data_IF_788538979371
#
_entry.id   IF_788538979371
#
_cell.length_a   1.000
_cell.length_b   1.000
_cell.length_c   1.000
_cell.angle_alpha   90.00
_cell.angle_beta   90.00
_cell.angle_gamma   90.00
#
_symmetry.space_group_name_H-M   'P 1'
#
loop_
_entity.id
_entity.type
_entity.pdbx_description
1 polymer ?
#
# COMPACT_ATOMS: atom_id res chain seq x y z
N UNK A 1 0.20 -18.38 39.38
CA UNK A 1 -0.99 -18.29 38.42
C UNK A 1 -1.10 -16.85 37.88
N UNK A 2 0.05 -16.70 36.42
CA UNK A 2 -0.14 -15.69 36.32
C UNK A 2 -1.14 -15.07 35.41
N UNK A 3 -1.47 -13.75 35.70
CA UNK A 3 -2.22 -13.00 35.47
C UNK A 3 -1.89 -12.96 33.82
N UNK A 4 -2.94 -13.20 32.54
CA UNK A 4 -3.10 -12.74 31.37
C UNK A 4 -2.78 -11.59 31.66
N UNK A 5 -2.43 -10.72 31.56
CA UNK A 5 -3.29 -9.09 31.20
C UNK A 5 -3.31 -9.39 29.59
N UNK A 6 -4.31 -8.89 28.91
CA UNK A 6 -5.06 -9.19 28.06
C UNK A 6 -5.08 -7.83 27.90
N UNK A 7 -3.16 -7.66 26.97
CA UNK A 7 -3.23 -6.06 26.44
C UNK A 7 -3.97 -5.66 25.46
N UNK A 8 -4.32 -4.14 25.78
CA UNK A 8 -5.23 -3.53 25.22
C UNK A 8 -4.57 -3.17 23.87
N UNK A 9 -5.77 -3.71 22.96
CA UNK A 9 -5.10 -3.03 21.48
C UNK A 9 -5.33 -1.65 21.30
N UNK A 10 -4.26 -0.78 20.74
CA UNK A 10 -4.34 0.44 20.62
C UNK A 10 -3.84 0.51 18.89
N UNK A 11 -4.96 1.96 18.39
CA UNK A 11 -4.31 2.32 16.72
C UNK A 11 -3.52 3.15 17.20
N UNK A 12 -2.23 3.41 16.34
CA UNK A 12 -1.99 4.68 16.00
C UNK A 12 -1.74 5.01 14.59
N UNK A 13 -0.76 6.09 14.33
CA UNK A 13 -0.78 6.47 12.95
C UNK A 13 0.39 7.12 12.98
N UNK A 14 1.01 6.96 11.45
CA UNK A 14 2.28 7.75 11.07
C UNK A 14 1.58 8.66 9.82
N UNK A 15 1.69 9.88 9.99
CA UNK A 15 1.66 11.12 8.89
C UNK A 15 2.68 11.39 8.12
N UNK A 16 3.05 10.39 6.78
CA UNK A 16 3.89 11.24 5.83
C UNK A 16 3.51 12.78 5.54
N UNK A 17 4.79 13.52 5.85
CA UNK A 17 4.21 14.75 5.32
C UNK A 17 4.59 15.20 3.52
N UNK A 18 4.03 16.30 3.24
CA UNK A 18 3.95 16.62 2.02
C UNK A 18 5.54 16.44 1.03
N UNK A 19 6.77 16.78 1.68
CA UNK A 19 7.86 16.70 1.72
C UNK A 19 8.27 15.25 1.81
N UNK A 20 8.19 14.70 2.65
CA UNK A 20 8.73 13.16 2.04
C UNK A 20 8.08 12.28 1.32
N UNK A 21 6.91 12.60 0.60
CA UNK A 21 6.07 12.38 -0.67
C UNK A 21 6.48 12.80 -1.52
N UNK A 22 6.60 14.14 -1.59
CA UNK A 22 7.43 14.52 -2.85
C UNK A 22 8.90 13.80 -3.42
N UNK A 23 9.66 13.63 -1.97
CA UNK A 23 10.93 13.68 -2.24
C UNK A 23 10.93 11.61 -2.53
N UNK A 24 9.87 11.55 -2.31
CA UNK A 24 9.86 9.77 -2.73
C UNK A 24 10.81 9.07 -1.32
N UNK A 25 10.48 9.55 -0.40
CA UNK A 25 10.85 8.93 1.01
C UNK A 25 10.21 7.78 1.50
N UNK A 26 8.94 7.79 0.87
CA UNK A 26 8.01 7.13 1.04
C UNK A 26 8.29 5.27 1.84
N UNK A 27 8.54 5.04 0.08
CA UNK A 27 9.52 3.52 0.44
C UNK A 27 10.06 2.93 1.28
N UNK A 28 10.93 4.01 1.89
CA UNK A 28 12.02 3.53 2.63
C UNK A 28 11.38 3.77 4.00
N UNK A 29 10.40 4.77 4.00
CA UNK A 29 9.74 5.37 5.39
C UNK A 29 8.84 3.97 5.85
N UNK A 30 7.94 3.30 4.65
CA UNK A 30 7.12 1.99 4.91
C UNK A 30 7.84 0.87 5.43
N UNK A 31 8.73 0.99 4.69
CA UNK A 31 10.13 -0.07 5.01
C UNK A 31 10.54 -0.39 6.45
N UNK A 32 10.91 0.64 6.80
CA UNK A 32 11.12 0.42 8.55
C UNK A 32 10.14 0.51 9.33
N UNK A 33 8.68 1.20 9.11
CA UNK A 33 7.79 0.92 9.85
C UNK A 33 7.67 -0.71 9.98
N UNK A 34 7.23 -1.28 8.65
CA UNK A 34 6.61 -2.63 8.46
C UNK A 34 7.68 -3.76 8.82
N UNK A 35 9.04 -3.36 9.32
CA UNK A 35 9.86 -4.57 9.31
C UNK A 35 10.38 -4.02 11.13
N UNK A 36 9.85 -2.84 11.42
CA UNK A 36 10.90 -2.81 12.97
C UNK A 36 9.46 -2.96 13.71
N UNK A 37 8.29 -2.80 13.56
CA UNK A 37 7.21 -1.98 14.77
C UNK A 37 6.71 -3.26 15.51
N UNK A 38 6.64 -4.43 14.44
CA UNK A 38 5.73 -5.58 14.49
C UNK A 38 4.17 -5.07 14.84
N UNK A 39 4.14 -4.22 13.88
CA UNK A 39 2.58 -3.81 14.05
C UNK A 39 1.66 -3.90 12.81
N UNK A 40 0.29 -4.46 13.04
CA UNK A 40 -0.04 -4.38 11.81
C UNK A 40 -0.48 -3.17 11.26
N UNK A 41 -0.42 -2.81 9.29
CA UNK A 41 -0.86 -1.49 8.76
C UNK A 41 -2.39 -2.30 8.78
N UNK A 42 -3.05 -1.29 9.19
CA UNK A 42 -4.71 -1.60 8.88
C UNK A 42 -5.57 -0.67 8.33
N UNK A 43 -5.04 0.52 7.95
CA UNK A 43 -5.44 1.53 6.63
C UNK A 43 -4.28 2.14 6.93
N UNK A 44 -4.64 3.03 5.31
CA UNK A 44 -4.36 3.64 4.80
C UNK A 44 -4.74 5.04 3.73
N UNK A 45 -4.81 6.05 3.68
CA UNK A 45 -5.25 6.70 3.17
C UNK A 45 -4.97 8.30 2.35
N UNK A 46 -5.06 8.45 1.46
CA UNK A 46 -4.30 9.63 1.04
C UNK A 46 -5.03 11.09 1.53
N UNK A 47 -4.64 12.54 1.70
CA UNK A 47 -5.08 13.57 2.11
C UNK A 47 -4.56 14.80 1.29
N UNK A 48 -5.17 15.57 1.14
CA UNK A 48 -5.22 17.12 0.64
C UNK A 48 -5.98 17.81 2.07
N UNK A 49 -5.39 18.20 3.21
CA UNK A 49 -6.36 18.81 4.22
C UNK A 49 -6.13 20.05 3.60
N UNK A 50 -7.62 20.58 4.05
CA UNK A 50 -8.51 22.10 4.03
C UNK A 50 -7.93 22.67 4.72
N UNK A 51 -8.16 23.78 5.05
CA UNK A 51 -7.75 24.97 6.35
C UNK A 51 -8.20 24.57 7.56
N UNK A 52 -9.18 24.40 7.78
CA UNK A 52 -9.83 23.74 9.17
C UNK A 52 -9.46 22.66 9.35
N UNK A 53 -8.95 21.49 8.85
CA UNK A 53 -8.85 20.40 9.31
C UNK A 53 -7.20 20.64 9.63
N UNK A 54 -5.88 21.37 8.73
CA UNK A 54 -5.30 21.58 9.55
C UNK A 54 -5.03 22.54 10.56
N UNK A 55 -5.80 23.31 10.83
CA UNK A 55 -5.60 24.24 11.92
C UNK A 55 -6.29 23.48 13.61
N UNK A 56 -7.64 22.68 12.84
CA UNK A 56 -7.88 22.01 14.24
C UNK A 56 -7.05 20.52 15.02
N UNK A 57 -6.30 20.41 13.78
CA UNK A 57 -5.16 19.35 13.88
C UNK A 57 -4.10 20.01 14.94
N UNK A 58 -3.43 21.30 14.35
CA UNK A 58 -2.16 22.13 14.81
C UNK A 58 -2.83 21.95 16.48
N UNK A 59 -4.10 22.99 16.22
CA UNK A 59 -4.55 23.63 17.67
C UNK A 59 -3.84 22.39 18.75
N UNK A 60 -3.83 21.35 18.98
CA UNK A 60 -4.05 19.87 19.65
C UNK A 60 -2.46 19.77 19.87
N UNK A 61 -1.95 20.04 19.28
CA UNK A 61 -0.27 19.62 19.46
C UNK A 61 0.67 20.43 20.33
N UNK A 62 0.46 21.11 20.66
CA UNK A 62 0.78 21.90 22.05
C UNK A 62 0.55 21.54 23.25
N UNK A 63 0.74 20.53 24.13
CA UNK A 63 0.51 19.82 25.26
C UNK A 63 1.57 20.26 26.55
N UNK A 64 2.43 19.47 25.90
CA UNK A 64 4.22 19.78 27.03
C UNK A 64 3.68 21.23 27.47
N UNK A 65 4.44 21.05 28.91
CA UNK A 65 5.16 22.55 29.67
C UNK A 65 6.44 22.44 29.91
N UNK A 66 6.84 21.23 29.72
CA UNK A 66 8.58 20.90 29.69
C UNK A 66 9.60 22.10 28.24
N UNK A 67 9.75 23.40 28.53
CA UNK A 67 10.31 24.12 27.65
C UNK A 67 10.82 23.14 26.77
N UNK A 68 11.71 22.38 26.17
CA UNK A 68 12.43 21.82 25.05
C UNK A 68 11.45 20.68 24.08
N UNK A 69 10.28 19.92 25.35
CA UNK A 69 9.57 19.43 24.44
C UNK A 69 8.66 20.36 23.69
N UNK A 70 7.91 21.58 24.76
CA UNK A 70 6.94 22.18 24.03
C UNK A 70 7.99 23.09 22.69
N UNK A 71 8.85 23.54 22.97
CA UNK A 71 9.20 23.83 21.67
C UNK A 71 9.51 23.23 20.53
N UNK A 72 9.76 21.78 20.31
CA UNK A 72 9.58 20.99 19.43
C UNK A 72 8.27 20.45 19.19
N UNK A 73 6.75 20.46 19.96
CA UNK A 73 5.96 20.39 19.37
C UNK A 73 5.49 21.86 18.90
N UNK A 74 6.11 23.24 19.05
CA UNK A 74 5.56 24.52 18.45
C UNK A 74 6.34 24.22 17.05
N UNK A 75 7.48 23.54 16.83
CA UNK A 75 8.34 23.48 15.66
C UNK A 75 7.13 22.74 14.47
N UNK A 76 6.98 21.36 14.90
CA UNK A 76 6.20 20.95 14.73
C UNK A 76 4.74 21.47 14.12
N UNK A 77 3.84 22.03 15.11
CA UNK A 77 2.77 22.61 15.09
C UNK A 77 2.78 24.19 13.80
N UNK A 78 3.54 24.68 13.51
CA UNK A 78 4.51 25.77 12.58
C UNK A 78 4.64 25.08 11.45
N UNK A 79 5.18 23.73 11.36
CA UNK A 79 5.32 22.99 10.14
C UNK A 79 4.01 22.98 9.40
N UNK A 80 3.14 22.16 10.15
CA UNK A 80 1.90 21.51 9.91
C UNK A 80 0.92 22.48 9.55
N UNK A 81 1.09 23.80 9.55
CA UNK A 81 -0.18 25.17 9.46
C UNK A 81 0.45 25.81 8.09
N UNK A 82 1.91 25.63 7.92
CA UNK A 82 2.88 26.12 6.69
C UNK A 82 2.76 25.49 5.30
N UNK A 83 2.89 23.81 6.33
CA UNK A 83 2.95 22.54 5.13
C UNK A 83 2.34 22.29 4.60
N UNK A 84 0.76 21.28 5.16
CA UNK A 84 -0.49 20.77 5.05
C UNK A 84 -1.50 21.78 4.04
N UNK A 85 -1.33 22.93 4.26
CA UNK A 85 -2.66 24.26 4.21
C UNK A 85 -2.00 24.23 2.33
N UNK A 86 -2.89 24.39 1.23
CA UNK A 86 -2.79 25.10 0.22
C UNK A 86 -1.62 25.80 -0.06
N UNK A 87 -1.27 25.97 -0.61
CA UNK A 87 -0.05 26.86 -1.52
C UNK A 87 -0.78 28.33 -1.72
N UNK A 88 -0.37 29.03 -1.61
CA UNK A 88 -0.83 30.69 -2.14
C UNK A 88 -1.09 30.74 -3.93
N UNK A 89 -0.58 29.43 -4.61
CA UNK A 89 -0.81 29.39 -6.09
C UNK A 89 -2.19 28.74 -5.89
N UNK A 90 -2.83 28.37 -5.08
CA UNK A 90 -4.01 27.72 -5.01
C UNK A 90 -3.31 25.86 -5.29
N UNK A 91 -2.44 25.62 -5.22
CA UNK A 91 -1.87 23.99 -5.36
C UNK A 91 -1.86 23.55 -4.09
N UNK A 92 -3.01 22.39 -4.29
CA UNK A 92 -3.62 21.40 -2.71
C UNK A 92 -2.04 20.81 -2.72
N UNK A 93 -1.59 20.00 -1.06
CA UNK A 93 -0.80 19.46 -0.58
C UNK A 93 -1.02 18.40 -0.21
N UNK A 94 -0.36 17.49 -0.54
CA UNK A 94 -0.59 15.42 -0.31
C UNK A 94 0.20 14.90 0.93
N UNK A 95 -0.96 14.47 1.78
CA UNK A 95 -0.13 13.72 2.73
C UNK A 95 -0.60 12.19 2.45
N UNK A 96 0.38 11.11 3.51
CA UNK A 96 -0.15 9.74 3.29
C UNK A 96 -0.43 9.59 5.03
N UNK A 97 -1.46 9.14 5.75
CA UNK A 97 -1.69 8.31 6.87
C UNK A 97 -1.55 7.08 6.50
N UNK A 98 -0.89 6.47 7.39
CA UNK A 98 -0.70 4.84 7.84
C UNK A 98 -1.05 4.44 8.90
N UNK A 99 -2.56 3.71 9.03
CA UNK A 99 -2.75 3.66 10.69
C UNK A 99 -2.31 1.87 10.97
N UNK A 100 -2.08 2.24 12.06
CA UNK A 100 -1.40 0.75 12.71
C UNK A 100 -2.21 0.19 14.15
N UNK A 101 -2.03 -0.90 14.29
CA UNK A 101 -2.83 -1.61 14.95
C UNK A 101 -1.96 -2.29 16.11
N UNK A 102 -2.15 -2.56 16.59
CA UNK A 102 -1.29 -4.07 18.04
C UNK A 102 -1.08 -3.18 19.25
N UNK A 103 -0.60 -4.14 20.21
CA UNK A 103 0.10 -3.82 21.79
C UNK A 103 0.88 -2.67 21.76
N UNK A 104 0.72 -1.85 22.35
CA UNK A 104 1.87 -0.34 22.52
C UNK A 104 1.40 0.27 21.31
N UNK A 105 1.25 0.16 20.57
CA UNK A 105 0.83 0.86 19.02
C UNK A 105 1.55 2.26 18.93
N UNK A 106 1.13 3.16 20.09
CA UNK A 106 1.34 4.10 20.33
C UNK A 106 3.22 4.49 20.31
N UNK A 107 3.69 3.83 22.00
CA UNK A 107 5.08 3.94 22.18
C UNK A 107 6.41 3.06 21.00
N UNK A 108 5.70 2.01 20.47
CA UNK A 108 6.51 1.33 19.01
C UNK A 108 6.17 2.28 18.12
N UNK A 109 5.29 2.86 17.36
CA UNK A 109 5.57 3.96 16.71
C UNK A 109 6.23 5.23 16.78
N UNK A 110 6.24 5.96 17.91
CA UNK A 110 7.23 6.96 18.66
C UNK A 110 8.57 6.54 18.52
N UNK A 111 9.21 4.50 19.15
CA UNK A 111 10.43 4.65 19.38
C UNK A 111 11.01 4.91 17.60
N UNK A 112 10.35 4.01 16.72
CA UNK A 112 10.44 3.84 15.28
C UNK A 112 10.64 4.96 14.55
N UNK A 113 9.98 5.77 14.58
CA UNK A 113 9.72 7.22 14.34
C UNK A 113 10.78 8.10 14.96
N UNK A 114 11.16 8.09 16.13
CA UNK A 114 12.05 8.99 17.00
C UNK A 114 12.26 10.06 17.44
N UNK A 115 12.75 11.27 18.05
CA UNK A 115 12.28 11.91 18.89
C UNK A 115 12.87 13.20 18.00
N UNK A 116 12.27 14.53 18.21
CA UNK A 116 12.83 15.48 17.20
C UNK A 116 14.17 15.97 18.15
N UNK A 117 14.56 16.40 18.81
CA UNK A 117 15.11 17.11 19.94
C UNK A 117 16.65 16.13 20.26
N UNK A 118 16.72 14.75 19.25
CA UNK A 118 17.68 13.75 19.56
C UNK A 118 18.63 14.28 18.85
N UNK A 119 19.90 15.06 19.05
CA UNK A 119 20.83 15.45 18.58
C UNK A 119 22.15 14.11 18.12
N UNK A 120 21.56 13.10 18.28
CA UNK A 120 22.40 11.88 18.06
C UNK A 120 21.54 11.19 17.17
N UNK A 121 22.15 12.10 15.78
CA UNK A 121 22.06 10.93 14.22
C UNK A 121 22.85 10.04 13.60
N UNK A 122 21.63 8.81 14.36
CA UNK A 122 22.51 7.92 14.18
C UNK A 122 22.34 6.59 12.91
N UNK A 123 20.83 7.38 12.55
CA UNK A 123 20.35 6.36 11.18
C UNK A 123 19.23 5.14 11.88
N UNK A 124 18.98 5.82 13.08
CA UNK A 124 18.63 4.53 13.55
C UNK A 124 16.68 4.47 13.79
N UNK A 125 16.47 5.79 13.50
CA UNK A 125 14.87 6.03 13.40
C UNK A 125 14.63 6.41 12.13
N UNK A 126 12.96 6.60 11.40
CA UNK A 126 12.58 7.38 10.62
C UNK A 126 13.17 9.34 10.40
N UNK A 127 13.06 9.95 11.75
CA UNK A 127 13.49 11.09 11.88
C UNK A 127 15.25 11.47 11.55
N UNK A 128 15.81 10.14 11.99
CA UNK A 128 17.50 10.48 12.04
C UNK A 128 17.70 10.26 10.53
N UNK A 129 16.84 9.56 9.84
CA UNK A 129 17.35 9.31 8.14
C UNK A 129 16.62 9.84 7.00
N UNK A 130 15.65 10.73 7.43
CA UNK A 130 14.43 11.25 6.71
C UNK A 130 14.09 12.60 7.12
N UNK A 131 14.43 12.92 8.70
CA UNK A 131 13.85 14.03 8.95
C UNK A 131 15.18 15.13 8.75
N UNK A 132 15.24 16.44 8.67
CA UNK A 132 15.76 17.39 8.86
C UNK A 132 15.57 18.72 9.66
N UNK A 133 16.76 18.36 10.55
CA UNK A 133 16.58 19.43 11.95
C UNK A 133 17.83 20.44 12.00
N UNK A 134 18.05 21.16 11.24
CA UNK A 134 19.82 22.02 11.14
C UNK A 134 19.75 23.27 11.71
N UNK A 135 20.20 23.47 12.28
CA UNK A 135 20.80 24.43 13.29
C UNK A 135 21.83 25.17 12.82
N UNK A 136 21.54 26.88 13.23
CA UNK A 136 22.97 27.52 12.86
C UNK A 136 23.63 27.59 13.95
N UNK A 137 25.25 28.24 14.20
CA UNK A 137 26.17 28.48 14.55
C UNK A 137 25.65 28.80 16.17
N UNK A 138 24.31 29.31 16.36
CA UNK A 138 23.95 29.92 17.84
C UNK A 138 22.62 29.09 18.43
N UNK A 139 22.31 27.96 17.42
CA UNK A 139 21.49 26.80 18.27
C UNK A 139 20.37 27.09 17.40
N UNK A 140 19.73 27.99 16.84
CA UNK A 140 18.38 28.42 16.53
C UNK A 140 18.09 27.50 14.95
N UNK A 141 16.71 27.08 14.82
CA UNK A 141 16.64 25.74 13.92
C UNK A 141 16.30 26.96 12.37
N UNK A 142 17.44 26.58 11.75
CA UNK A 142 17.19 27.36 10.16
C UNK A 142 16.27 26.95 9.41
N UNK A 143 16.22 25.10 9.45
CA UNK A 143 15.40 24.41 8.28
C UNK A 143 14.94 23.31 9.09
N UNK A 144 13.92 23.02 9.07
CA UNK A 144 13.03 21.53 9.45
C UNK A 144 12.25 21.04 8.70
N UNK A 145 12.27 20.00 8.64
CA UNK A 145 11.37 18.96 8.18
C UNK A 145 11.51 17.46 9.27
N UNK A 146 9.92 17.03 9.63
CA UNK A 146 10.05 15.88 10.87
C UNK A 146 9.45 14.24 10.15
N UNK A 147 9.92 14.54 8.42
CA UNK A 147 9.40 13.49 7.44
C UNK A 147 8.05 12.79 7.57
N UNK A 148 7.83 12.25 9.24
CA UNK A 148 6.55 12.10 9.15
C UNK A 148 6.16 12.24 10.99
N UNK A 149 4.56 12.62 11.27
CA UNK A 149 4.24 12.75 12.55
C UNK A 149 3.57 11.53 13.25
N UNK A 150 3.41 10.98 14.03
CA UNK A 150 3.10 10.19 15.00
C UNK A 150 2.28 11.07 16.26
N UNK A 151 1.49 10.51 16.98
CA UNK A 151 1.38 10.95 17.97
C UNK A 151 1.69 10.64 19.37
N UNK A 152 1.72 11.60 20.97
CA UNK A 152 2.83 11.64 21.24
C UNK A 152 2.21 10.54 22.67
N UNK A 153 1.04 10.10 22.48
CA UNK A 153 -0.04 9.74 23.01
C UNK A 153 -1.15 9.00 22.65
N UNK A 154 -1.66 7.62 24.08
CA UNK A 154 -2.56 7.08 23.23
C UNK A 154 -3.94 8.39 23.17
N UNK A 155 -3.90 9.61 23.81
CA UNK A 155 -5.32 10.12 24.20
C UNK A 155 -4.97 11.00 22.61
N UNK A 156 -3.80 11.66 22.61
CA UNK A 156 -3.67 11.90 21.29
C UNK A 156 -3.98 11.78 19.88
N UNK A 157 -3.00 10.42 20.10
CA UNK A 157 -3.85 9.07 18.71
C UNK A 157 -5.88 8.67 18.52
N UNK A 158 -5.91 8.65 19.69
CA UNK A 158 -7.70 8.68 19.44
C UNK A 158 -8.12 9.97 18.97
N UNK A 159 -7.65 11.45 19.06
CA UNK A 159 -8.28 12.57 19.32
C UNK A 159 -7.92 13.14 17.93
N UNK A 160 -6.78 12.69 17.34
CA UNK A 160 -6.10 12.67 15.82
C UNK A 160 -7.01 11.76 15.32
N UNK A 161 -7.32 10.47 15.21
CA UNK A 161 -7.86 9.46 14.07
C UNK A 161 -9.11 9.81 13.96
N UNK A 162 -9.62 10.40 15.30
CA UNK A 162 -11.15 11.11 15.36
C UNK A 162 -11.73 12.46 14.49
N UNK A 163 -10.63 13.19 14.64
CA UNK A 163 -10.82 14.30 13.51
C UNK A 163 -10.21 14.11 12.17
N UNK A 164 -9.28 13.09 12.08
CA UNK A 164 -8.78 12.70 10.57
C UNK A 164 -9.96 11.73 9.97
N UNK A 165 -10.45 11.02 10.61
CA UNK A 165 -11.80 10.39 9.99
C UNK A 165 -13.22 11.79 10.00
N UNK A 166 -13.61 12.42 10.87
CA UNK A 166 -14.38 13.44 10.22
C UNK A 166 -14.37 14.10 9.04
N UNK A 167 -13.02 14.16 8.58
CA UNK A 167 -12.75 15.27 7.39
C UNK A 167 -12.19 13.62 6.36
N UNK A 168 -12.40 12.58 6.32
CA UNK A 168 -11.87 11.74 5.34
C UNK A 168 -12.21 11.72 4.30
N UNK A 169 -13.92 11.96 3.95
CA UNK A 169 -14.80 11.98 2.84
C UNK A 169 -14.63 13.71 1.98
N UNK A 170 -14.53 14.84 2.92
CA UNK A 170 -13.77 16.25 2.23
C UNK A 170 -12.65 15.91 1.64
N UNK A 171 -11.54 15.24 2.76
CA UNK A 171 -10.18 16.11 2.51
C UNK A 171 -8.86 14.78 1.84
N UNK A 172 -10.07 13.58 2.12
CA UNK A 172 -9.40 12.58 1.63
C UNK A 172 -9.57 11.60 0.68
N UNK A 173 -9.45 10.68 -0.11
CA UNK A 173 -9.29 9.95 -0.94
C UNK A 173 -8.37 9.71 -2.30
N UNK A 174 -9.09 10.01 -3.64
CA UNK A 174 -8.83 9.58 -4.75
C UNK A 174 -8.07 11.38 -5.25
N UNK A 175 -6.89 11.95 -4.81
CA UNK A 175 -6.81 12.95 -5.10
C UNK A 175 -6.22 13.53 -5.94
N UNK A 176 -7.09 13.46 -7.09
CA UNK A 176 -7.05 14.09 -8.93
C UNK A 176 -6.77 14.97 -8.82
N UNK A 177 -7.36 15.74 -8.73
CA UNK A 177 -7.19 17.65 -8.70
C UNK A 177 -5.81 17.76 -7.66
N UNK A 178 -5.23 17.37 -7.40
CA UNK A 178 -4.20 17.59 -6.35
C UNK A 178 -2.94 18.06 -7.03
N UNK A 179 -2.55 18.14 -7.80
CA UNK A 179 -1.06 17.91 -8.69
C UNK A 179 -1.51 18.48 -10.68
N UNK A 180 -0.98 19.36 -10.52
CA UNK A 180 -1.18 20.47 -11.84
C UNK A 180 0.00 19.69 -12.68
N UNK A 181 -0.26 19.59 -13.83
CA UNK A 181 -0.11 18.98 -15.27
C UNK A 181 0.11 19.95 -16.09
N UNK A 182 0.98 20.15 -17.65
CA UNK A 182 1.03 20.99 -18.50
C UNK A 182 0.14 20.42 -19.01
N UNK A 183 -1.14 21.00 -19.73
CA UNK A 183 -2.32 21.02 -20.89
C UNK A 183 -1.88 19.75 -21.63
N UNK A 184 -0.68 19.59 -22.13
CA UNK A 184 0.19 18.56 -23.62
C UNK A 184 -0.08 17.41 -22.55
N UNK A 185 0.37 17.33 -21.43
CA UNK A 185 0.26 16.08 -20.74
C UNK A 185 -0.22 14.71 -20.95
N UNK A 186 0.09 13.18 -21.23
CA UNK A 186 -0.82 12.72 -21.67
C UNK A 186 -0.98 12.13 -20.28
N UNK A 187 -2.19 12.43 -19.10
CA UNK A 187 -2.34 12.40 -18.00
C UNK A 187 -3.04 10.94 -17.70
N UNK A 188 -2.08 9.90 -17.28
CA UNK A 188 -2.83 8.32 -17.02
C UNK A 188 -2.42 8.52 -15.46
N UNK A 189 -4.24 7.07 -14.98
CA UNK A 189 -3.75 7.06 -14.06
C UNK A 189 -3.63 5.33 -13.88
N UNK A 190 -3.01 4.53 -13.19
CA UNK A 190 -2.56 2.97 -13.08
C UNK A 190 -2.59 2.62 -11.96
N UNK A 191 -3.27 1.72 -11.41
CA UNK A 191 -3.36 1.02 -10.20
C UNK A 191 -2.56 -0.45 -10.34
N UNK A 192 -1.64 0.21 -8.66
CA UNK A 192 -0.84 -1.07 -8.37
C UNK A 192 -1.68 -1.75 -7.34
N UNK A 193 -1.17 -2.84 -7.05
CA UNK A 193 -1.82 -3.85 -5.95
C UNK A 193 -0.32 -4.58 -5.28
N UNK A 194 0.40 -4.55 -4.56
CA UNK A 194 1.36 -4.87 -3.47
C UNK A 194 0.45 -5.96 -2.98
N UNK A 195 0.89 -7.25 -3.43
CA UNK A 195 0.61 -8.35 -3.41
C UNK A 195 0.74 -8.82 -1.92
N UNK A 196 -0.46 -9.91 -1.48
CA UNK A 196 -0.44 -10.10 -0.38
C UNK A 196 0.79 -10.86 0.05
N UNK A 197 1.64 -11.49 -0.45
CA UNK A 197 2.82 -12.49 -0.28
C UNK A 197 4.01 -11.20 0.51
N UNK A 198 3.48 -9.89 0.58
CA UNK A 198 4.70 -8.74 0.79
C UNK A 198 3.94 -8.52 2.54
N UNK A 199 3.18 -9.01 3.06
CA UNK A 199 1.84 -8.56 4.08
C UNK A 199 2.36 -9.97 5.25
N UNK A 200 2.62 -11.15 4.71
CA UNK A 200 2.87 -12.27 5.64
C UNK A 200 3.22 -12.30 7.03
N UNK A 201 4.88 -11.50 6.95
CA UNK A 201 5.80 -11.21 8.29
C UNK A 201 5.79 -9.61 8.08
N UNK A 202 6.56 -9.43 9.34
CA UNK A 202 7.35 -7.84 9.16
C UNK A 202 8.52 -8.10 8.18
N UNK A 203 8.33 -7.43 7.26
CA UNK A 203 9.66 -6.97 6.32
C UNK A 203 9.46 -5.78 5.49
N UNK A 204 10.94 -5.23 5.10
CA UNK A 204 11.23 -4.43 4.51
C UNK A 204 10.29 -4.53 2.52
N UNK A 205 9.45 -5.26 2.20
CA UNK A 205 9.75 -5.52 0.81
C UNK A 205 8.12 -4.62 0.09
N UNK A 206 7.60 -4.39 0.96
CA UNK A 206 6.75 -3.28 0.78
C UNK A 206 6.87 -1.91 0.16
N UNK A 207 7.84 -1.64 1.43
CA UNK A 207 8.90 -0.35 1.13
C UNK A 207 9.73 -0.49 -0.34
N UNK A 208 10.12 -1.69 -0.21
CA UNK A 208 10.96 -1.87 -1.35
C UNK A 208 10.19 -1.55 -2.56
N UNK A 209 9.33 -2.29 -2.70
CA UNK A 209 8.28 -2.05 -4.13
C UNK A 209 8.03 -0.77 -4.26
N UNK A 210 7.64 -0.02 -3.63
CA UNK A 210 7.12 1.58 -3.23
C UNK A 210 8.29 2.62 -3.89
N UNK A 211 9.64 2.22 -3.35
CA UNK A 211 10.63 2.83 -3.42
C UNK A 211 11.19 2.62 -4.77
N UNK A 212 11.34 1.26 -5.53
CA UNK A 212 11.48 0.90 -6.69
C UNK A 212 10.54 1.65 -7.92
N UNK A 213 9.23 1.68 -7.81
CA UNK A 213 8.21 2.49 -8.69
C UNK A 213 8.14 4.02 -8.17
N UNK A 214 9.00 4.12 -7.15
CA UNK A 214 9.48 5.88 -7.20
C UNK A 214 10.09 6.67 -8.45
N UNK A 215 10.74 5.75 -9.04
CA UNK A 215 11.94 6.27 -10.13
C UNK A 215 10.99 6.02 -11.50
N UNK A 216 9.72 6.13 -11.46
CA UNK A 216 8.88 6.63 -12.67
C UNK A 216 8.52 7.64 -12.53
N UNK A 217 8.37 8.72 -11.30
CA UNK A 217 8.55 10.17 -11.20
C UNK A 217 6.71 10.61 -10.93
N UNK A 218 6.28 9.39 -11.04
CA UNK A 218 4.76 9.61 -10.67
C UNK A 218 4.19 9.44 -9.45
N UNK A 219 2.83 10.50 -9.52
CA UNK A 219 2.78 10.81 -7.52
C UNK A 219 1.77 9.68 -7.01
N UNK A 220 1.92 9.33 -5.94
CA UNK A 220 0.52 8.02 -5.77
C UNK A 220 -0.34 9.36 -5.23
N UNK A 221 -1.43 9.37 -5.62
CA UNK A 221 -2.89 9.74 -5.35
C UNK A 221 -3.90 8.87 -4.59
N UNK A 222 -3.76 7.94 -4.40
CA UNK A 222 -4.87 7.08 -3.60
C UNK A 222 -3.64 5.49 -2.85
N UNK A 223 -4.10 5.54 -1.84
CA UNK A 223 -3.41 4.73 -1.61
C UNK A 223 -4.27 4.28 0.08
N UNK A 224 -4.77 2.92 -0.34
CA UNK A 224 -5.89 2.07 0.69
C UNK A 224 -5.33 0.86 1.25
N UNK A 225 -5.09 -0.02 2.45
CA UNK A 225 -5.22 -1.28 2.75
C UNK A 225 -6.52 -1.83 2.46
N UNK A 226 -6.13 -3.14 1.39
CA UNK A 226 -7.38 -3.75 0.76
C UNK A 226 -7.28 -5.08 1.06
N UNK A 227 -8.67 -5.95 1.38
CA UNK A 227 -8.82 -7.44 1.67
C UNK A 227 -9.96 -7.34 0.54
N UNK A 228 -9.69 -7.62 -0.36
CA UNK A 228 -10.75 -8.80 -1.32
C UNK A 228 -11.69 -9.51 -1.16
N UNK A 229 -12.89 -9.12 -1.35
CA UNK A 229 -13.78 -10.44 -1.30
C UNK A 229 -13.45 -11.26 -2.72
N UNK A 230 -13.81 -12.54 -2.44
CA UNK A 230 -13.88 -13.47 -3.23
C UNK A 230 -14.52 -13.06 -4.85
N UNK A 231 -15.78 -12.40 -4.44
CA UNK A 231 -16.60 -11.92 -5.48
C UNK A 231 -15.45 -10.66 -6.31
N UNK A 232 -14.98 -9.72 -5.60
CA UNK A 232 -14.29 -9.03 -6.14
C UNK A 232 -12.83 -9.70 -7.06
N UNK A 233 -12.17 -10.59 -6.58
CA UNK A 233 -11.07 -10.79 -7.42
C UNK A 233 -11.52 -11.71 -8.12
N UNK A 234 -12.54 -12.38 -8.46
CA UNK A 234 -13.53 -13.19 -9.53
C UNK A 234 -13.36 -12.09 -10.75
N UNK A 235 -14.01 -10.61 -10.37
CA UNK A 235 -14.36 -9.70 -11.61
C UNK A 235 -12.97 -9.28 -11.56
N UNK A 236 -11.92 -9.04 -11.00
CA UNK A 236 -10.86 -8.15 -11.21
C UNK A 236 -10.12 -9.73 -12.17
N UNK A 237 -10.08 -10.68 -11.59
CA UNK A 237 -9.25 -11.56 -12.76
C UNK A 237 -9.64 -12.44 -13.66
N UNK A 238 -11.00 -12.04 -13.47
CA UNK A 238 -11.39 -12.38 -14.45
C UNK A 238 -11.22 -12.67 -16.84
N UNK A 239 -10.98 -11.45 -16.75
CA UNK A 239 -9.90 -11.51 -18.04
C UNK A 239 -9.40 -12.49 -18.36
N UNK A 240 -8.58 -12.77 -17.04
CA UNK A 240 -7.45 -13.39 -17.20
C UNK A 240 -7.60 -15.43 -16.97
N UNK A 241 -9.14 -15.57 -16.79
CA UNK A 241 -9.53 -16.84 -16.75
C UNK A 241 -9.38 -17.80 -18.18
N UNK A 242 -9.97 -17.13 -19.29
CA UNK A 242 -9.80 -17.44 -20.89
C UNK A 242 -8.72 -17.77 -21.23
N UNK A 243 -7.58 -16.26 -21.11
CA UNK A 243 -5.73 -16.92 -20.83
C UNK A 243 -5.49 -17.66 -20.28
N UNK A 244 -5.54 -18.28 -19.38
CA UNK A 244 -5.32 -19.59 -18.81
C UNK A 244 -5.97 -20.98 -19.27
N UNK A 245 -6.79 -20.50 -19.83
CA UNK A 245 -7.44 -22.06 -20.13
C UNK A 245 -6.83 -22.26 -21.54
N UNK A 246 -6.45 -21.24 -22.67
CA UNK A 246 -6.05 -21.82 -24.02
C UNK A 246 -4.29 -21.88 -23.35
N UNK A 247 -3.75 -20.92 -23.19
CA UNK A 247 -2.45 -20.86 -22.56
C UNK A 247 -1.85 -22.42 -21.74
N UNK A 248 -2.42 -23.17 -21.03
CA UNK A 248 -2.31 -24.38 -20.33
C UNK A 248 -2.31 -25.57 -21.30
N UNK A 249 -3.23 -25.37 -22.22
CA UNK A 249 -3.54 -26.41 -22.82
C UNK A 249 -2.03 -27.50 -23.40
N UNK A 250 -0.69 -26.83 -24.17
CA UNK A 250 0.21 -27.57 -24.27
C UNK A 250 0.59 -28.40 -22.90
N UNK A 251 0.66 -27.79 -21.88
CA UNK A 251 1.53 -27.79 -21.01
C UNK A 251 0.34 -29.24 -20.44
N UNK A 252 -0.83 -28.77 -20.36
CA UNK A 252 -1.85 -30.20 -20.05
C UNK A 252 -1.39 -31.55 -20.45
N UNK A 253 -1.67 -31.31 -22.44
CA UNK A 253 -1.08 -32.16 -22.90
C UNK A 253 0.11 -33.18 -22.84
N UNK A 254 1.45 -32.49 -22.72
CA UNK A 254 2.66 -32.48 -22.09
C UNK A 254 2.73 -33.30 -20.90
N UNK A 255 2.29 -32.66 -19.68
CA UNK A 255 1.93 -33.80 -18.52
C UNK A 255 0.98 -34.97 -18.58
N UNK A 256 -0.11 -34.70 -19.24
CA UNK A 256 -0.41 -36.23 -19.41
C UNK A 256 -0.20 -37.06 -20.25
N UNK A 257 0.64 -36.54 -21.73
CA UNK A 257 1.41 -37.51 -22.33
C UNK A 257 2.65 -38.17 -21.78
N UNK A 258 2.78 -37.44 -20.64
CA UNK A 258 4.50 -38.04 -19.89
C UNK A 258 3.55 -38.43 -18.81
N UNK A 259 2.51 -38.44 -18.23
CA UNK A 259 2.09 -39.57 -17.29
C UNK A 259 1.67 -41.37 -18.01
N UNK A 260 1.06 -40.75 -18.98
CA UNK A 260 0.16 -42.17 -19.35
C UNK A 260 0.79 -42.83 -20.19
N UNK A 261 1.85 -42.35 -21.39
CA UNK A 261 2.64 -43.16 -22.57
C UNK A 261 3.02 -44.05 -21.69
N UNK A 262 3.78 -44.01 -20.59
CA UNK A 262 4.77 -44.89 -19.74
C UNK A 262 3.07 -46.17 -19.48
N UNK A 263 2.27 -46.04 -18.80
CA UNK A 263 1.36 -46.54 -18.08
C UNK A 263 0.40 -47.76 -19.16
N UNK A 264 0.59 -46.73 -20.55
CA UNK A 264 -0.02 -47.65 -21.84
C UNK A 264 1.21 -48.84 -22.55
N UNK A 265 2.03 -48.40 -22.42
CA UNK A 265 3.19 -48.74 -23.30
C UNK A 265 3.26 -48.25 -24.29
N UNK A 266 2.51 -46.91 -24.85
CA UNK A 266 2.47 -46.22 -26.42
C UNK A 266 3.24 -45.12 -26.37
N UNK A 267 2.85 -44.38 -27.53
CA UNK A 267 3.26 -42.78 -27.62
C UNK A 267 2.31 -42.26 -28.20
N UNK A 268 1.84 -41.24 -27.54
CA UNK A 268 0.59 -40.78 -28.47
C UNK A 268 0.80 -39.60 -29.70
N UNK A 269 0.53 -39.70 -30.55
CA UNK A 269 0.12 -39.32 -31.89
C UNK A 269 0.31 -37.40 -31.76
N UNK A 270 0.75 -36.43 -32.45
CA UNK A 270 0.53 -35.14 -32.18
C UNK A 270 -1.15 -35.05 -32.36
N UNK A 271 -1.74 -35.65 -33.21
CA UNK A 271 -3.24 -35.51 -32.89
C UNK A 271 -4.27 -35.81 -31.51
N UNK A 272 -2.91 -37.08 -30.96
CA UNK A 272 -3.63 -37.66 -29.66
C UNK A 272 -3.54 -36.40 -28.46
N UNK A 273 -2.07 -36.26 -28.60
CA UNK A 273 -1.83 -35.15 -27.89
C UNK A 273 -2.34 -33.96 -27.18
N UNK A 274 -2.71 -33.20 -28.65
CA UNK A 274 -3.87 -32.16 -29.18
C UNK A 274 -5.33 -32.45 -28.40
N UNK A 275 -5.71 -33.50 -28.43
CA UNK A 275 -7.02 -33.81 -27.92
C UNK A 275 -6.90 -33.75 -26.66
N UNK A 276 -6.17 -34.49 -25.88
CA UNK A 276 -5.95 -34.31 -24.08
C UNK A 276 -5.36 -32.97 -24.03
N UNK A 277 -4.68 -32.42 -24.59
CA UNK A 277 -4.58 -30.51 -23.96
C UNK A 277 -5.98 -29.58 -24.41
N UNK A 278 -6.58 -30.11 -25.50
CA UNK A 278 -8.56 -29.56 -25.35
C UNK A 278 -9.23 -30.22 -24.03
N UNK A 279 -9.05 -31.30 -23.68
CA UNK A 279 -9.48 -31.59 -23.08
C UNK A 279 -9.12 -31.32 -21.40
N UNK A 280 -7.91 -31.31 -21.15
CA UNK A 280 -7.24 -30.68 -19.48
C UNK A 280 -7.18 -29.80 -19.51
N UNK A 281 -6.63 -28.97 -20.36
CA UNK A 281 -6.15 -27.08 -20.40
C UNK A 281 -7.26 -26.71 -20.12
N UNK A 282 -8.36 -26.80 -20.19
CA UNK A 282 -9.30 -25.36 -19.68
C UNK A 282 -9.60 -25.95 -17.95
N UNK A 283 -9.39 -26.74 -17.71
CA UNK A 283 -9.83 -27.48 -16.27
C UNK A 283 -9.00 -26.95 -15.53
N UNK A 284 -7.36 -27.08 -16.00
CA UNK A 284 -5.76 -26.63 -15.22
C UNK A 284 -6.06 -25.18 -15.11
N UNK A 285 -6.22 -24.72 -16.16
CA UNK A 285 -6.60 -23.19 -16.63
C UNK A 285 -7.60 -22.64 -15.10
N UNK A 286 -8.80 -23.36 -14.92
CA UNK A 286 -9.94 -22.95 -13.88
C UNK A 286 -9.04 -22.90 -12.70
N UNK A 287 -8.60 -24.33 -12.92
CA UNK A 287 -7.56 -24.57 -11.33
C UNK A 287 -6.82 -23.21 -11.20
N UNK A 288 -6.13 -22.91 -12.04
CA UNK A 288 -4.68 -22.45 -11.90
C UNK A 288 -5.50 -20.55 -11.71
N UNK A 289 -6.19 -20.42 -12.14
CA UNK A 289 -7.41 -19.20 -11.66
C UNK A 289 -7.65 -18.91 -10.54
N UNK A 290 -8.40 -20.24 -10.00
CA UNK A 290 -8.93 -20.51 -8.97
C UNK A 290 -7.81 -19.95 -7.55
N UNK A 291 -6.59 -20.45 -8.22
CA UNK A 291 -5.43 -20.11 -7.49
C UNK A 291 -4.83 -18.88 -7.03
N UNK A 292 -5.34 -18.05 -8.25
CA UNK A 292 -5.03 -16.97 -8.16
C UNK A 292 -6.22 -15.80 -7.38
N UNK A 293 -7.38 -16.48 -7.49
CA UNK A 293 -8.60 -15.86 -6.71
C UNK A 293 -8.09 -15.70 -5.23
N UNK A 294 -8.24 -17.07 -4.73
CA UNK A 294 -7.44 -17.63 -3.54
C UNK A 294 -6.53 -16.93 -2.74
N UNK A 295 -4.95 -17.09 -3.95
CA UNK A 295 -4.09 -15.94 -3.38
C UNK A 295 -4.22 -14.67 -3.48
N UNK A 296 -5.34 -13.67 -3.68
CA UNK A 296 -5.67 -12.12 -3.47
C UNK A 296 -7.10 -12.01 -2.76
N UNK A 297 -7.84 -13.16 -1.99
CA UNK A 297 -8.29 -13.12 -1.36
C UNK A 297 -8.89 -13.89 0.06
N UNK A 298 -7.42 -14.82 0.05
CA UNK A 298 -7.86 -15.92 0.88
C UNK A 298 -8.84 -17.32 1.04
N UNK A 299 -9.31 -17.15 -0.35
CA UNK A 299 -10.36 -18.11 -0.37
C UNK A 299 -10.81 -18.63 -2.11
N UNK A 300 -10.92 -20.30 -2.42
CA UNK A 300 -11.11 -20.69 -3.40
C UNK A 300 -12.67 -20.28 -4.08
N UNK A 301 -12.81 -19.75 -5.33
CA UNK A 301 -14.30 -19.61 -5.84
C UNK A 301 -15.08 -20.83 -5.31
N UNK A 302 -14.50 -21.99 -6.03
CA UNK A 302 -15.48 -23.25 -5.49
C UNK A 302 -15.77 -23.52 -4.15
N UNK A 303 -14.88 -23.16 -3.31
CA UNK A 303 -14.70 -23.61 -1.97
C UNK A 303 -15.23 -22.63 -1.43
N UNK A 304 -15.92 -21.73 -1.58
CA UNK A 304 -16.27 -19.86 -0.77
C UNK A 304 -18.25 -20.32 -0.29
N UNK A 305 -18.34 -20.56 0.68
CA UNK A 305 -19.59 -20.20 1.21
C UNK A 305 -20.20 -18.65 0.19
N UNK A 306 -21.04 -19.06 -0.10
CA UNK A 306 -22.09 -17.95 -0.75
C UNK A 306 -22.30 -16.89 0.20
N UNK A 307 -22.72 -17.07 1.37
CA UNK A 307 -22.44 -15.35 2.43
C UNK A 307 -21.31 -14.78 2.42
N UNK A 308 -20.11 -15.96 2.13
CA UNK A 308 -18.69 -14.79 2.76
C UNK A 308 -18.28 -14.76 1.02
N UNK A 309 -19.17 -14.82 0.13
CA UNK A 309 -18.16 -14.04 -1.28
C UNK A 309 -18.09 -13.02 -1.34
N UNK A 310 -19.03 -11.65 -0.83
CA UNK A 310 -19.11 -10.28 -0.57
C UNK A 310 -18.19 -9.30 0.39
N UNK A 311 -17.98 -10.42 1.58
CA UNK A 311 -17.54 -10.51 3.03
C UNK A 311 -15.82 -10.14 2.18
N UNK A 312 -14.80 -9.45 3.24
CA UNK A 312 -13.98 -8.67 2.68
C UNK A 312 -13.11 -10.17 2.93
N UNK A 313 -12.30 -10.41 1.87
CA UNK A 313 -11.38 -11.43 2.42
C UNK A 313 -10.18 -11.16 3.55
N UNK A 314 -9.63 -12.76 3.68
CA UNK A 314 -7.89 -12.66 4.63
C UNK A 314 -6.99 -12.03 4.42
N UNK A 315 -6.76 -12.33 2.97
CA UNK A 315 -5.18 -11.84 2.60
C UNK A 315 -5.15 -10.13 2.39
N UNK A 316 -4.28 -9.58 2.90
CA UNK A 316 -4.18 -8.58 2.61
C UNK A 316 -3.45 -8.23 1.39
N UNK A 317 -3.65 -6.68 0.75
CA UNK A 317 -2.86 -6.39 -0.21
C UNK A 317 -2.50 -4.87 -0.19
N UNK A 318 -1.56 -3.90 -0.49
CA UNK A 318 -2.18 -2.67 -0.43
C UNK A 318 -2.21 -2.14 -2.01
N UNK A 319 -3.54 -1.63 -2.64
CA UNK A 319 -3.52 -0.56 -3.11
C UNK A 319 -2.79 1.13 -3.43
N UNK A 320 -2.32 0.88 -4.69
CA UNK A 320 -1.82 2.48 -4.79
C UNK A 320 -2.51 2.77 -5.87
N UNK A 321 -2.91 4.27 -6.39
CA UNK A 321 -2.93 4.61 -7.44
C UNK A 321 -1.78 5.68 -7.76
N UNK A 322 -1.07 5.11 -8.93
CA UNK A 322 -0.24 6.58 -9.60
C UNK A 322 -0.71 6.80 -10.85
N UNK A 323 -0.50 8.63 -11.01
CA UNK A 323 -0.89 9.60 -11.35
C UNK A 323 -0.22 10.47 -11.92
N UNK A 324 -0.01 10.39 -13.91
CA UNK A 324 1.17 11.40 -14.21
C UNK A 324 1.40 11.67 -15.49
N UNK A 325 2.17 11.47 -16.29
CA UNK A 325 2.35 11.64 -17.99
C UNK A 325 2.88 9.92 -18.17
N UNK A 326 2.04 9.37 -19.14
CA UNK A 326 2.15 8.03 -19.32
C UNK A 326 2.23 6.86 -18.55
N UNK A 327 1.70 7.10 -17.15
CA UNK A 327 1.80 6.11 -16.15
C UNK A 327 1.90 4.73 -16.27
N UNK A 328 0.65 4.36 -16.98
CA UNK A 328 0.75 2.93 -16.73
C UNK A 328 1.88 2.26 -18.12
N UNK A 329 2.23 2.79 -19.15
CA UNK A 329 3.43 2.66 -19.69
C UNK A 329 4.66 2.46 -18.52
N UNK A 330 4.98 3.85 -17.69
CA UNK A 330 6.12 3.94 -16.70
C UNK A 330 5.93 2.95 -16.30
N UNK A 331 5.14 2.52 -15.19
CA UNK A 331 4.57 1.59 -13.89
C UNK A 331 5.34 0.24 -14.21
N UNK A 332 4.51 -0.15 -15.75
CA UNK A 332 5.13 -1.52 -16.85
C UNK A 332 6.60 -1.66 -16.59
N UNK A 333 6.92 -0.53 -17.34
CA UNK A 333 8.36 -1.04 -17.40
C UNK A 333 9.76 -1.04 -16.00
N UNK A 334 9.03 -0.77 -15.18
CA UNK A 334 9.15 -0.43 -13.59
C UNK A 334 9.18 -1.86 -13.18
N UNK A 335 7.95 -2.15 -13.38
CA UNK A 335 7.32 -3.67 -12.88
C UNK A 335 7.85 -4.93 -13.21
N UNK A 336 8.49 -4.91 -14.62
CA UNK A 336 9.29 -6.26 -15.15
C UNK A 336 7.80 -6.89 -15.98
N UNK A 337 8.29 -7.86 -16.65
CA UNK A 337 7.51 -9.53 -17.25
C UNK A 337 6.78 -9.96 -16.18
N UNK A 338 5.30 -10.99 -16.50
CA UNK A 338 5.39 -11.57 -15.57
C UNK A 338 5.79 -12.68 -14.47
N UNK A 339 6.87 -13.22 -15.75
CA UNK A 339 7.46 -14.30 -14.91
C UNK A 339 9.04 -13.79 -14.66
N UNK A 340 9.20 -13.84 -13.10
CA UNK A 340 10.66 -13.11 -12.95
C UNK A 340 11.64 -13.69 -13.08
N UNK A 341 11.65 -14.93 -13.60
CA UNK A 341 13.21 -15.46 -13.95
C UNK A 341 13.70 -14.87 -15.49
N UNK A 342 12.25 -13.96 -16.43
CA UNK A 342 12.66 -13.52 -17.59
C UNK A 342 12.76 -11.75 -17.34
N UNK A 343 12.32 -11.17 -16.17
CA UNK A 343 12.84 -10.06 -15.99
C UNK A 343 13.89 -9.12 -16.19
N UNK A 344 14.19 -8.23 -16.36
CA UNK A 344 15.61 -7.43 -16.58
C UNK A 344 15.69 -7.17 -14.83
N UNK A 345 17.20 -6.91 -14.63
CA UNK A 345 17.60 -6.26 -13.56
C UNK A 345 17.05 -4.76 -12.94
N UNK A 346 17.22 -4.67 -11.54
CA UNK A 346 16.49 -3.48 -11.46
C UNK A 346 14.94 -3.28 -11.01
N UNK A 347 14.13 -4.43 -12.21
CA UNK A 347 12.62 -4.72 -12.34
C UNK A 347 11.77 -5.13 -11.03
N UNK A 348 11.16 -4.88 -10.63
CA UNK A 348 10.43 -5.48 -9.23
C UNK A 348 9.85 -6.53 -9.02
N UNK A 349 9.52 -7.59 -10.42
CA UNK A 349 9.45 -8.53 -10.52
C UNK A 349 10.57 -9.70 -10.58
N UNK A 350 12.02 -8.71 -10.66
CA UNK A 350 13.43 -9.51 -10.57
C UNK A 350 13.55 -9.39 -9.50
N UNK A 351 13.67 -8.31 -8.84
CA UNK A 351 14.25 -7.97 -7.27
C UNK A 351 13.30 -9.03 -6.34
N UNK A 352 11.91 -8.75 -6.13
CA UNK A 352 10.70 -9.42 -5.43
C UNK A 352 10.28 -10.62 -5.40
N UNK A 353 10.24 -10.71 -7.14
CA UNK A 353 9.14 -12.14 -7.58
C UNK A 353 10.25 -13.51 -7.15
N UNK A 354 9.14 -14.28 -6.73
CA UNK A 354 9.29 -15.92 -6.62
C UNK A 354 8.97 -16.45 -7.79
N UNK A 355 7.48 -16.23 -8.24
CA UNK A 355 7.04 -17.08 -9.19
C UNK A 355 6.36 -16.41 -10.19
N UNK A 356 5.42 -16.66 -11.23
CA UNK A 356 4.71 -16.28 -11.97
C UNK A 356 3.57 -15.87 -11.19
N UNK A 357 2.79 -16.73 -9.76
CA UNK A 357 1.97 -16.32 -9.35
C UNK A 357 2.20 -15.32 -7.92
N UNK A 358 3.75 -15.44 -7.37
CA UNK A 358 3.96 -14.70 -6.09
C UNK A 358 5.02 -14.06 -6.81
N UNK A 359 4.59 -12.53 -7.88
CA UNK A 359 5.44 -11.66 -8.29
C UNK A 359 5.58 -10.87 -8.13
N UNK A 360 5.06 -10.47 -6.80
CA UNK A 360 5.24 -9.26 -5.50
C UNK A 360 4.13 -7.91 -5.97
N UNK A 361 4.05 -8.03 -7.58
CA UNK A 361 3.08 -7.14 -7.40
C UNK A 361 1.82 -6.86 -9.08
N UNK A 362 1.11 -6.47 -8.91
CA UNK A 362 0.01 -6.02 -10.24
C UNK A 362 -0.09 -4.68 -10.31
N UNK A 363 0.25 -4.25 -11.87
CA UNK A 363 -0.31 -2.91 -12.20
C UNK A 363 -1.44 -3.59 -13.51
N UNK A 364 -2.18 -2.35 -13.41
CA UNK A 364 -2.83 -2.11 -14.85
C UNK A 364 -1.78 -2.43 -16.05
N UNK A 365 -2.80 -2.85 -17.10
CA UNK A 365 -2.19 -3.20 -18.66
C UNK A 365 -2.34 -1.56 -19.57
N UNK A 366 -3.76 -1.31 -19.09
CA UNK A 366 -4.41 -0.20 -20.01
C UNK A 366 -4.59 0.93 -19.60
N UNK A 367 -4.94 2.39 -19.75
CA UNK A 367 -5.69 3.07 -19.15
C UNK A 367 -7.40 2.89 -18.55
N UNK A 368 -8.50 2.29 -19.60
CA UNK A 368 -9.07 1.48 -19.53
C UNK A 368 -9.19 0.56 -18.22
N UNK A 369 -8.29 -0.65 -18.66
CA UNK A 369 -8.42 -1.39 -17.30
C UNK A 369 -7.73 -0.84 -15.77
N UNK A 370 -7.27 0.18 -16.10
CA UNK A 370 -6.80 0.74 -14.55
C UNK A 370 -8.46 1.29 -13.90
N UNK A 371 -9.10 2.04 -15.00
CA UNK A 371 -10.47 2.22 -14.82
C UNK A 371 -11.29 1.33 -13.74
N UNK A 372 -11.21 0.38 -14.66
CA UNK A 372 -12.82 -1.06 -14.43
C UNK A 372 -11.72 -1.58 -13.18
N UNK A 373 -10.57 -1.38 -13.16
CA UNK A 373 -9.69 -2.21 -11.70
C UNK A 373 -9.91 -1.51 -10.44
N UNK A 374 -9.91 -0.20 -10.63
CA UNK A 374 -10.51 0.73 -9.42
C UNK A 374 -11.88 0.84 -9.13
N UNK A 375 -12.59 0.64 -10.08
CA UNK A 375 -14.07 0.31 -9.85
C UNK A 375 -14.39 -0.94 -9.17
N UNK A 376 -13.85 -2.35 -9.53
CA UNK A 376 -14.11 -3.12 -8.74
C UNK A 376 -13.77 -3.34 -7.65
N UNK A 377 -12.41 -2.70 -7.24
CA UNK A 377 -11.72 -2.80 -5.61
C UNK A 377 -12.22 -1.37 -4.58
N UNK A 378 -13.37 -0.75 -5.49
CA UNK A 378 -13.65 0.45 -5.10
C UNK A 378 -13.02 1.13 -4.33
N UNK A 379 -12.11 1.62 -4.86
CA UNK A 379 -10.69 2.88 -4.50
C UNK A 379 -11.17 4.05 -3.55
N UNK A 380 -12.21 4.34 -4.10
CA UNK A 380 -12.83 5.80 -3.27
C UNK A 380 -13.84 5.06 -1.71
N UNK A 381 -13.87 4.28 -1.47
CA UNK A 381 -14.59 4.12 -0.23
C UNK A 381 -13.96 4.04 0.58
N UNK A 382 -14.68 4.64 1.68
CA UNK A 382 -13.70 4.89 2.82
C UNK A 382 -14.09 4.17 3.69
N UNK A 383 -13.31 3.23 3.77
CA UNK A 383 -12.96 2.04 4.58
C UNK A 383 -12.30 2.48 6.21
N UNK A 384 -11.16 4.03 5.70
CA UNK A 384 -10.80 4.57 6.84
C UNK A 384 -11.44 5.13 7.93
N UNK A 385 -12.38 5.51 7.44
CA UNK A 385 -13.54 6.49 8.78
C UNK A 385 -13.93 5.53 9.24
N UNK A 386 -14.72 3.97 8.36
CA UNK A 386 -15.43 3.11 9.21
C UNK A 386 -14.53 1.96 9.98
N UNK A 387 -13.27 1.96 9.64
CA UNK A 387 -12.44 1.32 10.78
C UNK A 387 -12.22 2.30 12.12
N UNK A 388 -11.97 3.18 11.86
CA UNK A 388 -11.49 4.49 13.34
C UNK A 388 -13.06 4.40 14.31
N UNK A 389 -14.22 4.74 13.15
CA UNK A 389 -15.18 5.08 13.91
C UNK A 389 -16.00 3.62 14.73
N UNK A 390 -15.69 2.60 14.28
CA UNK A 390 -15.84 1.11 14.64
C UNK A 390 -14.52 1.02 16.41
N UNK A 391 -14.06 1.61 16.14
CA UNK A 391 -12.46 1.53 16.65
C UNK A 391 -12.83 2.28 18.33
N UNK A 392 -13.61 3.18 18.10
CA UNK A 392 -13.45 4.78 18.74
C UNK A 392 -14.99 3.95 19.49
N UNK A 393 -16.25 3.38 19.26
CA UNK A 393 -17.24 2.71 19.75
C UNK A 393 -17.15 1.49 20.57
N UNK A 394 -15.40 0.47 20.62
CA UNK A 394 -15.04 0.07 21.45
C UNK A 394 -14.97 0.82 22.91
#
# INVERSE_FOLDING_TARGET
MGFLVIMAVELSYVLLTPYSIRKSRTGGIVSRLLSRTGLELVAARMFSPGAELVEKYAAGMVTDTEPAHRAAQEAIQKYVRRHFSEKESGTKRRVLMLVFRGEDAVKKLREGVGHILNERTSGETIRDTFGDFITDKDGRVVYFEPAVLTAPDAASARADLKLWAQYSDSDGGVLDKAIEFPPTANVQKTLVLIKPDNFRFPNARPGGVIDTFSRTGLYIVACNVLHMSVAQAEEFYGPVLAVLQDKLRGRAADIAAKALEPQFEITFSPETKAALGDLLGPQMGRENWEDIVAFMSGRRPSECPADLRSQPGTEKCLALVYQGEDAVRKIREVLGPTDPSKAPVGTIRKEFGQTIMVNAAHASDAPENAQREMGIIRIQENNFRTLIENWLAQ
#
